data_IF_227991685146
#
_entry.id   IF_227991685146
#
_cell.length_a   1.000
_cell.length_b   1.000
_cell.length_c   1.000
_cell.angle_alpha   90.00
_cell.angle_beta   90.00
_cell.angle_gamma   90.00
#
_symmetry.space_group_name_H-M   'P 1'
#
loop_
_entity.id
_entity.type
_entity.pdbx_description
1 polymer ?
#
# COMPACT_ATOMS: atom_id res chain seq x y z
N UNK A 1 46.22 -36.87 -16.68
CA UNK A 1 44.95 -36.71 -15.50
C UNK A 1 45.34 -35.73 -14.52
N UNK A 2 46.51 -35.51 -14.14
CA UNK A 2 46.31 -34.26 -12.93
C UNK A 2 46.35 -32.65 -13.41
N UNK A 3 47.04 -32.49 -14.82
CA UNK A 3 46.16 -31.60 -15.25
C UNK A 3 44.89 -31.48 -15.72
N UNK A 4 43.88 -32.40 -16.43
CA UNK A 4 42.92 -32.10 -16.53
C UNK A 4 41.61 -32.32 -15.71
N UNK A 5 42.07 -32.35 -14.32
CA UNK A 5 41.14 -32.60 -13.33
C UNK A 5 41.24 -30.88 -12.22
N UNK A 6 42.89 -30.57 -12.53
CA UNK A 6 42.93 -28.98 -12.38
C UNK A 6 42.27 -28.06 -13.51
N UNK A 7 42.37 -28.74 -14.77
CA UNK A 7 41.44 -27.55 -15.63
C UNK A 7 39.84 -27.70 -15.35
N UNK A 8 39.66 -28.60 -15.50
CA UNK A 8 37.62 -28.85 -14.88
C UNK A 8 37.90 -28.29 -13.63
N UNK A 9 38.19 -27.94 -12.55
CA UNK A 9 37.83 -27.18 -11.36
C UNK A 9 38.09 -26.11 -11.70
N UNK A 10 38.85 -25.37 -12.01
CA UNK A 10 39.12 -23.87 -12.25
C UNK A 10 37.93 -23.77 -13.44
N UNK A 11 37.19 -24.21 -14.82
CA UNK A 11 36.48 -24.00 -15.11
C UNK A 11 35.23 -23.53 -14.70
N UNK A 12 35.11 -25.08 -13.20
CA UNK A 12 33.47 -24.44 -12.68
C UNK A 12 33.91 -23.81 -11.25
N UNK A 13 35.30 -23.04 -10.99
CA UNK A 13 35.15 -21.92 -10.27
C UNK A 13 34.76 -20.75 -10.90
N UNK A 14 35.27 -20.75 -11.83
CA UNK A 14 35.15 -19.79 -12.92
C UNK A 14 33.59 -19.51 -13.77
N UNK A 15 32.84 -20.89 -13.74
CA UNK A 15 31.40 -20.61 -14.20
C UNK A 15 30.85 -20.58 -12.85
N UNK A 16 30.29 -20.72 -11.48
CA UNK A 16 29.56 -20.43 -10.23
C UNK A 16 30.47 -18.53 -10.10
N UNK A 17 31.48 -18.30 -10.84
CA UNK A 17 31.29 -16.56 -9.90
C UNK A 17 30.62 -15.93 -11.07
N UNK A 18 30.54 -16.52 -12.17
CA UNK A 18 29.57 -15.48 -13.19
C UNK A 18 28.08 -15.90 -13.15
N UNK A 19 27.50 -16.76 -12.16
CA UNK A 19 26.18 -16.08 -11.77
C UNK A 19 25.82 -15.86 -10.89
N UNK A 20 27.08 -15.66 -9.80
CA UNK A 20 27.16 -14.52 -9.08
C UNK A 20 26.55 -13.17 -8.86
N UNK A 21 26.58 -12.71 -10.64
CA UNK A 21 26.61 -11.09 -10.69
C UNK A 21 25.30 -11.08 -11.69
N UNK A 22 24.30 -11.70 -11.45
CA UNK A 22 22.65 -11.98 -11.95
C UNK A 22 21.85 -11.06 -10.88
N UNK A 23 22.45 -11.15 -9.92
CA UNK A 23 21.39 -10.23 -8.78
C UNK A 23 21.70 -8.82 -9.02
N UNK A 24 20.67 -8.61 -9.63
CA UNK A 24 20.33 -7.03 -9.64
C UNK A 24 19.09 -6.81 -8.32
N UNK A 25 20.31 -5.52 -7.82
CA UNK A 25 19.01 -5.06 -6.57
C UNK A 25 17.44 -4.39 -6.97
N UNK A 26 16.86 -4.69 -6.67
CA UNK A 26 15.58 -3.57 -6.92
C UNK A 26 16.40 -2.35 -6.99
N UNK A 27 15.90 -1.61 -7.98
CA UNK A 27 15.75 -0.41 -7.65
C UNK A 27 15.34 0.54 -6.38
N UNK A 28 16.08 1.08 -5.69
CA UNK A 28 15.72 1.75 -4.86
C UNK A 28 15.23 3.46 -5.44
N UNK A 29 13.83 4.00 -4.66
CA UNK A 29 13.51 5.03 -5.37
C UNK A 29 12.51 4.99 -6.52
N UNK A 30 11.49 3.36 -6.70
CA UNK A 30 10.78 3.07 -7.62
C UNK A 30 9.73 3.67 -7.23
N UNK A 31 8.47 3.22 -8.28
CA UNK A 31 6.68 3.06 -7.74
C UNK A 31 6.45 2.57 -6.16
N UNK A 32 6.98 2.00 -6.17
CA UNK A 32 7.04 0.85 -4.87
C UNK A 32 7.22 1.78 -3.56
N UNK A 33 7.90 2.74 -3.35
CA UNK A 33 8.29 3.34 -2.70
C UNK A 33 7.06 4.67 -2.13
N UNK A 34 7.31 5.34 -1.18
CA UNK A 34 6.22 6.91 -0.61
C UNK A 34 5.17 5.89 -0.14
N UNK A 35 4.88 4.87 0.42
CA UNK A 35 4.12 4.50 1.18
C UNK A 35 4.06 4.89 2.99
N UNK A 36 3.83 6.25 3.33
CA UNK A 36 4.42 6.64 4.64
C UNK A 36 2.89 6.99 5.42
N UNK A 37 2.02 6.84 5.22
CA UNK A 37 0.58 6.93 5.77
C UNK A 37 0.06 5.34 6.19
N UNK A 38 0.14 5.44 7.64
CA UNK A 38 -0.44 4.27 7.71
C UNK A 38 -1.45 4.11 8.44
N UNK A 39 -2.66 3.41 8.28
CA UNK A 39 -4.09 3.37 9.30
C UNK A 39 -4.35 2.03 9.14
N UNK A 40 -5.16 2.04 10.02
CA UNK A 40 -5.69 0.25 10.43
C UNK A 40 -7.34 0.67 10.88
N UNK A 41 -8.01 0.13 9.52
CA UNK A 41 -9.24 -0.11 9.57
C UNK A 41 -10.11 -1.11 9.61
N UNK A 42 -11.51 -1.40 10.10
CA UNK A 42 -12.14 -2.77 9.58
C UNK A 42 -13.02 -2.14 8.01
N UNK A 43 -13.25 -3.67 7.42
CA UNK A 43 -14.01 -3.46 6.33
C UNK A 43 -15.28 -4.48 6.32
N UNK A 44 -16.71 -3.42 5.12
CA UNK A 44 -17.66 -4.72 5.60
C UNK A 44 -17.17 -5.45 4.17
N UNK A 45 -17.64 -6.53 4.27
CA UNK A 45 -17.00 -7.64 3.18
C UNK A 45 -18.58 -7.93 2.32
N UNK A 46 -18.38 -8.22 1.28
CA UNK A 46 -19.40 -8.37 0.26
C UNK A 46 -20.47 -9.38 1.04
N UNK A 47 -20.59 -10.27 1.85
CA UNK A 47 -21.41 -10.98 2.62
C UNK A 47 -21.93 -10.28 3.93
N UNK A 48 -21.98 -9.12 4.37
CA UNK A 48 -21.72 -8.25 5.08
C UNK A 48 -21.60 -8.39 6.27
N UNK A 49 -20.19 -9.12 6.27
CA UNK A 49 -19.69 -9.22 7.32
C UNK A 49 -18.54 -8.54 7.87
N UNK A 50 -17.97 -8.13 9.19
CA UNK A 50 -16.61 -7.58 9.13
C UNK A 50 -15.64 -8.03 9.07
N UNK A 51 -15.09 -7.90 8.07
CA UNK A 51 -13.21 -8.12 8.04
C UNK A 51 -12.01 -7.32 8.34
N UNK A 52 -11.19 -7.82 8.85
CA UNK A 52 -10.25 -7.13 9.35
C UNK A 52 -9.68 -7.08 10.87
N UNK A 53 -9.19 -6.00 11.38
CA UNK A 53 -9.05 -5.05 10.90
C UNK A 53 -7.63 -4.95 9.94
N UNK A 54 -7.80 -4.19 8.69
CA UNK A 54 -6.27 -4.39 8.01
C UNK A 54 -5.91 -3.07 7.87
N UNK A 55 -4.40 -3.39 7.52
CA UNK A 55 -2.98 -2.48 7.36
C UNK A 55 -2.94 -1.63 6.60
N UNK A 56 -3.67 0.03 6.37
CA UNK A 56 -3.27 0.01 5.08
C UNK A 56 -2.45 1.41 5.07
N UNK A 57 -1.22 0.99 3.71
CA UNK A 57 0.02 1.62 3.44
C UNK A 57 -0.71 2.57 1.99
N UNK A 58 -0.49 4.07 3.01
CA UNK A 58 -0.93 4.61 1.97
C UNK A 58 0.18 5.66 1.37
N UNK A 59 0.03 6.24 0.02
CA UNK A 59 0.63 7.12 -0.39
C UNK A 59 -0.37 8.19 -1.60
N UNK A 60 0.32 9.53 -2.08
CA UNK A 60 -0.14 10.21 -2.27
C UNK A 60 0.38 10.28 -3.99
N UNK A 61 -0.83 9.72 -5.07
CA UNK A 61 -0.31 10.37 -6.32
C UNK A 61 -1.28 11.27 -7.21
N UNK A 62 -0.86 11.83 -8.28
CA UNK A 62 -1.28 12.35 -9.26
C UNK A 62 -1.70 14.02 -8.13
N UNK A 63 -0.49 14.56 -7.81
CA UNK A 63 -0.65 15.84 -6.53
C UNK A 63 -0.89 15.42 -5.72
N UNK A 64 -1.17 14.67 -5.66
CA UNK A 64 -2.31 14.33 -3.96
C UNK A 64 -3.76 14.95 -4.09
N UNK A 65 -4.51 14.28 -5.68
CA UNK A 65 -5.81 14.40 -5.88
C UNK A 65 -6.13 12.67 -5.53
N UNK A 66 -5.09 11.50 -5.38
CA UNK A 66 -5.58 10.46 -5.46
C UNK A 66 -4.77 9.58 -3.85
N UNK A 67 -5.27 9.10 -3.24
CA UNK A 67 -4.31 8.48 -2.21
C UNK A 67 -4.49 6.94 -2.78
N UNK A 68 -2.99 6.52 -2.83
CA UNK A 68 -3.17 4.48 -3.44
C UNK A 68 -3.00 4.26 -2.25
N UNK A 69 -3.51 2.60 -1.64
CA UNK A 69 -3.21 2.11 -0.27
C UNK A 69 -3.06 0.82 -0.84
N UNK A 70 -2.14 -0.32 -0.32
CA UNK A 70 -2.14 -1.34 -0.22
C UNK A 70 -2.16 -1.60 1.27
N UNK A 71 -3.32 -2.75 1.49
CA UNK A 71 -3.64 -3.61 2.12
C UNK A 71 -3.18 -4.75 2.91
N UNK A 72 -2.89 -4.98 3.70
CA UNK A 72 -2.48 -5.84 4.33
C UNK A 72 -3.20 -6.61 5.85
N UNK A 73 -2.96 -7.91 5.87
CA UNK A 73 -3.28 -8.71 7.28
C UNK A 73 -2.95 -8.24 8.16
N UNK A 74 -1.54 -7.87 8.46
CA UNK A 74 -0.33 -7.54 9.22
C UNK A 74 0.43 -6.57 9.04
N UNK A 75 1.15 -6.33 10.26
CA UNK A 75 2.74 -5.44 9.62
C UNK A 75 3.81 -6.96 10.01
N UNK A 76 3.30 -7.60 9.81
CA UNK A 76 4.94 -8.60 9.04
C UNK A 76 5.23 -8.75 7.64
N UNK A 77 6.64 -8.94 7.97
CA UNK A 77 7.33 -9.02 5.91
C UNK A 77 6.59 -9.61 5.11
N UNK A 78 6.05 -10.66 5.81
CA UNK A 78 5.36 -11.66 4.69
C UNK A 78 3.92 -11.82 4.86
N UNK A 79 3.23 -10.40 5.56
CA UNK A 79 2.07 -10.25 5.13
C UNK A 79 1.27 -10.13 3.78
N UNK A 80 -0.07 -11.15 4.07
CA UNK A 80 -0.92 -11.30 2.55
C UNK A 80 -1.17 -9.53 2.47
N UNK A 81 -1.44 -9.39 0.77
CA UNK A 81 -1.23 -8.21 0.52
C UNK A 81 -3.26 -8.78 0.38
N UNK A 82 -4.18 -7.58 0.94
CA UNK A 82 -5.65 -8.08 0.97
C UNK A 82 -6.44 -7.89 -0.29
N UNK A 83 -6.05 -6.42 -0.67
CA UNK A 83 -6.47 -5.54 -1.48
C UNK A 83 -5.63 -3.96 -1.87
N UNK A 84 -6.06 -3.80 -2.97
CA UNK A 84 -5.23 -2.41 -3.26
C UNK A 84 -6.94 -1.25 -3.25
N UNK A 85 -6.41 0.04 -2.55
CA UNK A 85 -7.41 0.69 -2.33
C UNK A 85 -7.21 2.39 -3.02
N UNK A 86 -8.09 3.07 -3.59
CA UNK A 86 -8.08 4.37 -4.08
C UNK A 86 -8.81 5.34 -3.06
N UNK A 87 -7.90 5.87 -2.69
CA UNK A 87 -9.26 7.30 -2.52
C UNK A 87 -8.75 8.43 -3.22
N UNK A 88 -10.06 8.98 -4.15
CA UNK A 88 -10.12 10.37 -4.58
C UNK A 88 -10.96 11.37 -4.07
N UNK A 89 -9.81 12.92 -4.71
CA UNK A 89 -10.55 14.04 -3.48
C UNK A 89 -11.96 13.97 -3.64
N UNK A 90 -12.82 15.07 -2.75
CA UNK A 90 -14.02 14.98 -2.99
C UNK A 90 -14.96 15.44 -4.11
N UNK A 91 -14.22 17.31 -4.64
CA UNK A 91 -14.24 17.09 -5.95
C UNK A 91 -14.14 16.92 -6.95
N UNK A 92 -12.79 16.02 -7.62
CA UNK A 92 -12.50 15.52 -8.14
C UNK A 92 -13.68 14.06 -8.36
N UNK A 93 -14.00 13.45 -7.53
CA UNK A 93 -15.32 11.99 -7.72
C UNK A 93 -16.50 12.68 -7.72
N UNK A 94 -17.03 13.84 -7.14
CA UNK A 94 -18.01 14.57 -7.64
C UNK A 94 -18.67 14.79 -8.98
N UNK A 95 -17.59 15.62 -9.71
CA UNK A 95 -17.90 15.57 -11.10
C UNK A 95 -17.60 14.23 -11.97
N UNK A 96 -17.31 13.20 -11.19
CA UNK A 96 -16.80 12.04 -12.21
C UNK A 96 -17.48 11.02 -11.99
N UNK A 97 -18.46 10.38 -11.13
CA UNK A 97 -18.69 9.83 -10.08
C UNK A 97 -20.36 9.51 -9.88
N UNK A 98 -21.43 9.00 -10.97
CA UNK A 98 -22.34 9.11 -10.92
C UNK A 98 -23.36 8.58 -9.43
N UNK A 99 -24.50 9.82 -8.90
CA UNK A 99 -24.49 9.74 -7.89
C UNK A 99 -25.44 8.24 -7.05
N UNK A 100 -25.51 7.25 -7.96
CA UNK A 100 -26.09 6.07 -7.59
C UNK A 100 -24.56 5.61 -7.42
N UNK A 101 -23.56 5.34 -7.85
CA UNK A 101 -22.60 4.76 -7.62
C UNK A 101 -21.92 5.38 -6.39
N UNK A 102 -22.20 7.02 -6.22
CA UNK A 102 -21.75 7.31 -5.07
C UNK A 102 -22.38 7.24 -3.59
N UNK A 103 -24.10 7.03 -3.25
CA UNK A 103 -24.77 6.39 -2.38
C UNK A 103 -24.35 5.10 -1.86
N UNK A 104 -24.30 4.18 -2.68
CA UNK A 104 -23.21 3.12 -2.08
C UNK A 104 -22.15 2.57 -2.16
N UNK A 105 -20.84 3.51 -2.61
CA UNK A 105 -19.58 3.23 -1.99
C UNK A 105 -19.51 4.17 -1.23
N UNK A 106 -19.47 5.26 -1.09
CA UNK A 106 -19.13 6.22 -0.21
C UNK A 106 -19.65 6.41 1.54
N UNK A 107 -18.70 6.68 1.89
CA UNK A 107 -18.21 7.06 3.37
C UNK A 107 -17.27 7.75 3.51
N UNK A 108 -17.84 8.72 5.11
CA UNK A 108 -16.96 9.97 5.37
C UNK A 108 -15.52 9.89 6.28
N UNK A 109 -14.57 9.75 5.59
CA UNK A 109 -13.66 9.02 6.76
C UNK A 109 -13.06 9.69 7.37
N UNK A 110 -13.79 11.30 7.36
CA UNK A 110 -13.59 12.01 8.93
C UNK A 110 -14.34 11.61 9.85
N UNK A 111 -15.68 10.92 9.41
CA UNK A 111 -16.67 10.32 10.80
C UNK A 111 -15.69 9.28 11.11
N UNK A 112 -15.16 8.29 10.05
CA UNK A 112 -14.80 7.17 10.56
C UNK A 112 -13.23 7.41 11.36
N UNK A 113 -12.63 8.35 11.30
CA UNK A 113 -11.09 8.68 12.52
C UNK A 113 -11.99 9.26 13.61
N UNK A 114 -12.81 10.53 13.03
CA UNK A 114 -13.76 10.59 14.78
C UNK A 114 -14.22 9.76 16.05
N UNK A 115 -14.91 8.91 14.96
CA UNK A 115 -15.64 7.72 16.35
C UNK A 115 -14.98 6.89 15.90
N UNK A 116 -13.37 6.47 15.85
CA UNK A 116 -12.25 5.79 16.09
C UNK A 116 -12.76 4.29 15.07
N UNK A 117 -13.44 4.44 14.22
CA UNK A 117 -13.11 3.18 13.39
C UNK A 117 -11.92 3.07 12.55
N UNK A 118 -11.50 4.31 12.15
CA UNK A 118 -10.06 4.76 11.49
C UNK A 118 -9.17 4.74 12.16
N UNK A 119 -7.79 3.93 13.00
CA UNK A 119 -6.90 3.94 13.79
C UNK A 119 -5.61 4.49 12.67
N UNK A 120 -4.84 5.65 12.85
CA UNK A 120 -3.75 6.21 12.46
C UNK A 120 -2.37 5.72 13.29
N UNK A 121 -1.63 5.07 12.76
CA UNK A 121 -0.97 4.24 13.34
C UNK A 121 0.27 5.09 12.82
N UNK A 122 0.65 5.24 11.51
CA UNK A 122 1.58 5.97 11.29
C UNK A 122 1.38 7.10 10.56
N UNK A 123 2.12 8.71 10.67
CA UNK A 123 3.18 8.90 11.59
C UNK A 123 2.48 9.60 12.88
N UNK A 124 3.59 9.20 14.17
CA UNK A 124 3.11 8.21 15.29
C UNK A 124 2.78 10.34 15.85
N UNK A 125 3.86 11.25 15.48
CA UNK A 125 3.90 12.58 16.16
C UNK A 125 2.62 13.25 16.19
N UNK A 126 1.89 14.19 17.12
CA UNK A 126 0.90 14.54 17.09
C UNK A 126 -0.04 15.54 15.60
N UNK A 127 0.96 16.09 15.37
CA UNK A 127 1.36 17.28 14.35
C UNK A 127 1.04 15.88 12.77
N UNK A 128 1.68 15.00 12.87
CA UNK A 128 1.48 14.46 11.62
C UNK A 128 0.01 13.60 11.49
N UNK A 129 0.09 12.65 12.47
CA UNK A 129 -1.63 12.34 13.00
C UNK A 129 -2.43 13.45 12.42
N UNK A 130 -2.68 14.69 13.39
CA UNK A 130 -3.67 15.70 12.41
C UNK A 130 -3.38 15.96 11.13
N UNK A 131 -2.09 16.23 10.55
CA UNK A 131 -1.94 15.91 9.05
C UNK A 131 -2.67 15.13 7.93
N UNK A 132 -2.73 14.09 8.37
CA UNK A 132 -3.68 12.96 7.89
C UNK A 132 -4.59 13.10 8.47
N UNK A 133 -5.19 13.48 9.56
CA UNK A 133 -7.10 13.31 9.43
C UNK A 133 -7.69 13.99 8.54
N UNK A 134 -6.71 15.91 8.57
CA UNK A 134 -7.05 16.76 8.08
C UNK A 134 -7.40 16.31 6.44
N UNK A 135 -5.76 15.69 5.93
CA UNK A 135 -5.83 14.79 4.69
C UNK A 135 -7.24 14.60 4.32
N UNK A 136 -7.34 13.06 5.25
CA UNK A 136 -7.88 12.19 5.16
C UNK A 136 -9.79 12.93 5.01
N UNK A 137 -10.26 14.19 5.66
CA UNK A 137 -11.08 14.66 5.38
C UNK A 137 -11.28 15.35 3.83
N UNK A 138 -10.28 15.52 2.77
CA UNK A 138 -10.23 15.91 1.24
C UNK A 138 -10.81 14.94 0.57
N UNK A 139 -10.81 13.79 0.95
CA UNK A 139 -10.55 12.49 0.16
C UNK A 139 -12.36 11.72 0.31
N UNK A 140 -12.90 11.92 -1.21
CA UNK A 140 -14.38 10.15 -1.34
C UNK A 140 -14.17 10.56 -2.93
N UNK A 141 -14.59 8.80 -2.83
CA UNK A 141 -14.50 7.33 -2.63
C UNK A 141 -13.55 6.61 -2.52
N UNK A 142 -13.53 5.38 -1.48
CA UNK A 142 -12.57 4.49 -2.06
C UNK A 142 -13.18 3.67 -3.06
N UNK A 143 -12.17 3.06 -4.18
CA UNK A 143 -12.28 2.26 -4.99
C UNK A 143 -11.74 1.09 -4.49
N UNK A 144 -12.12 0.08 -4.36
CA UNK A 144 -11.46 -1.23 -4.03
C UNK A 144 -11.30 -1.97 -5.28
N UNK A 145 -9.77 -2.21 -5.38
CA UNK A 145 -9.69 -3.34 -6.75
C UNK A 145 -9.49 -4.81 -6.21
#
# INVERSE_FOLDING_TARGET
>A
MKHMFRSIFMVSVLSFAVLGFMVSPAISGGPADGYTIHVQAPHMMADGTVGGPYHHYCKGIQEGAILQCLLFESTKPDARLVAVEYFIEKNLARKNVPLIQWNRAFHDHEVEIATGRVIILDPKDPKGKQAVAAAAAKFQPKIKI
#
